data_IF_586362308625
#
_entry.id   IF_586362308625
#
_cell.length_a   1.000
_cell.length_b   1.000
_cell.length_c   1.000
_cell.angle_alpha   90.00
_cell.angle_beta   90.00
_cell.angle_gamma   90.00
#
_symmetry.space_group_name_H-M   'P 1'
#
loop_
_entity.id
_entity.type
_entity.pdbx_description
1 polymer ?
#
# COMPACT_ATOMS: atom_id res chain seq x y z
N UNK A 1 -3.16 -0.36 -34.84
CA UNK A 1 -2.87 -0.86 -33.65
C UNK A 1 -3.51 -0.28 -32.33
N UNK A 2 -4.63 -1.32 -31.76
CA UNK A 2 -5.50 -0.98 -30.56
C UNK A 2 -4.74 -1.38 -29.70
N UNK A 3 -4.38 -0.15 -28.49
CA UNK A 3 -3.94 -1.01 -26.84
C UNK A 3 -4.73 -2.13 -26.54
N UNK A 4 -5.64 -2.64 -26.61
CA UNK A 4 -5.99 -3.92 -26.24
C UNK A 4 -5.15 -5.10 -27.05
N UNK A 5 -4.50 -4.89 -28.12
CA UNK A 5 -3.90 -5.84 -28.75
C UNK A 5 -2.31 -5.71 -28.21
N UNK A 6 -1.56 -4.60 -27.53
CA UNK A 6 -0.99 -4.37 -27.15
C UNK A 6 -0.77 -5.12 -25.61
N UNK A 7 -1.75 -5.06 -24.84
CA UNK A 7 -2.33 -5.73 -23.46
C UNK A 7 -2.18 -6.95 -23.27
N UNK A 8 -2.21 -7.51 -24.67
CA UNK A 8 -2.19 -9.49 -24.39
C UNK A 8 -1.10 -10.13 -23.80
N UNK A 9 -1.15 -10.80 -23.12
CA UNK A 9 -0.36 -11.74 -22.14
C UNK A 9 1.24 -12.05 -23.25
N UNK A 10 0.55 -12.03 -24.37
CA UNK A 10 1.57 -13.05 -25.10
C UNK A 10 2.60 -12.29 -26.12
N UNK A 11 2.48 -10.79 -26.33
CA UNK A 11 2.93 -9.99 -26.82
C UNK A 11 3.38 -8.88 -26.10
N UNK A 12 3.50 -8.87 -24.76
CA UNK A 12 3.83 -7.29 -23.95
C UNK A 12 4.56 -7.73 -22.81
N UNK A 13 6.03 -6.56 -22.87
CA UNK A 13 7.11 -6.58 -21.84
C UNK A 13 6.72 -5.45 -20.43
N UNK A 14 5.43 -6.12 -19.91
CA UNK A 14 4.61 -5.17 -19.06
C UNK A 14 5.75 -5.15 -17.92
N UNK A 15 6.34 -6.62 -17.46
CA UNK A 15 6.53 -7.28 -16.31
C UNK A 15 8.56 -6.64 -16.49
N UNK A 16 9.08 -6.48 -17.92
CA UNK A 16 9.94 -5.81 -17.50
C UNK A 16 9.77 -4.32 -17.27
N UNK A 17 9.01 -3.26 -17.73
CA UNK A 17 8.44 -2.03 -16.20
C UNK A 17 8.10 -2.81 -14.92
N UNK A 18 7.93 -3.61 -14.56
CA UNK A 18 7.85 -4.00 -13.38
C UNK A 18 9.16 -4.39 -12.72
N UNK A 19 9.79 -4.93 -12.98
CA UNK A 19 11.36 -4.98 -12.91
C UNK A 19 11.86 -3.89 -12.94
N UNK A 20 11.94 -2.70 -13.51
CA UNK A 20 12.39 -1.71 -13.42
C UNK A 20 12.35 -0.78 -12.20
N UNK A 21 10.42 -1.11 -12.17
CA UNK A 21 10.02 -0.43 -10.77
C UNK A 21 10.41 -0.65 -9.61
N UNK A 22 10.44 -2.31 -9.82
CA UNK A 22 10.98 -3.01 -8.40
C UNK A 22 12.42 -2.24 -7.88
N UNK A 23 13.35 -2.39 -8.94
CA UNK A 23 15.29 -1.63 -8.82
C UNK A 23 14.37 -0.31 -8.34
N UNK A 24 14.09 0.16 -8.59
CA UNK A 24 13.75 1.61 -8.17
C UNK A 24 12.93 1.92 -6.92
N UNK A 25 12.19 0.77 -6.39
CA UNK A 25 11.52 0.91 -4.83
C UNK A 25 12.94 0.40 -4.39
N UNK A 26 13.72 -0.46 -4.56
CA UNK A 26 14.85 -0.94 -3.63
C UNK A 26 15.35 -0.15 -3.64
N UNK A 27 15.55 0.96 -4.83
CA UNK A 27 17.08 1.88 -4.62
C UNK A 27 16.38 3.01 -3.79
N UNK A 28 15.31 3.57 -4.09
CA UNK A 28 14.32 4.40 -3.37
C UNK A 28 14.63 3.98 -1.64
N UNK A 29 14.11 2.77 -0.88
CA UNK A 29 13.98 2.29 0.14
C UNK A 29 15.60 2.26 0.93
N UNK A 30 16.58 1.92 0.02
CA UNK A 30 17.93 1.33 0.41
C UNK A 30 18.48 3.55 1.44
N UNK A 31 18.01 4.50 1.01
CA UNK A 31 18.52 5.43 1.75
C UNK A 31 17.70 5.77 2.74
N UNK A 32 16.31 5.30 2.72
CA UNK A 32 15.19 5.28 4.02
C UNK A 32 16.03 4.33 4.84
N UNK A 33 16.13 3.42 4.48
CA UNK A 33 16.36 1.80 5.70
C UNK A 33 17.79 2.49 6.31
N UNK A 34 18.86 2.68 5.46
CA UNK A 34 20.02 2.84 5.78
C UNK A 34 20.68 4.34 5.51
N UNK A 35 20.05 5.17 6.34
CA UNK A 35 20.33 6.78 5.80
C UNK A 35 21.80 6.99 6.23
N UNK A 36 22.29 7.88 4.95
CA UNK A 36 23.77 8.55 5.61
C UNK A 36 23.71 9.98 5.39
N UNK A 37 24.10 10.63 6.24
CA UNK A 37 24.38 12.00 6.30
C UNK A 37 25.05 12.73 5.11
N UNK A 38 24.18 13.48 4.68
CA UNK A 38 24.45 14.04 3.14
C UNK A 38 24.39 13.63 1.75
N UNK A 39 23.78 11.84 2.29
CA UNK A 39 23.13 11.21 0.55
C UNK A 39 21.39 11.00 0.76
N UNK A 40 20.94 11.11 -0.41
CA UNK A 40 19.74 11.35 -0.55
C UNK A 40 19.15 10.71 -1.74
N UNK A 41 18.51 10.43 -2.26
CA UNK A 41 17.98 9.97 -3.81
C UNK A 41 18.14 10.85 -4.88
N UNK A 42 19.09 10.14 -5.64
CA UNK A 42 19.06 11.24 -6.85
C UNK A 42 17.31 11.99 -7.35
N UNK A 43 16.55 10.98 -7.67
CA UNK A 43 15.70 11.43 -7.67
C UNK A 43 14.65 12.93 -7.27
N UNK A 44 15.24 12.99 -5.45
CA UNK A 44 14.63 13.62 -4.54
C UNK A 44 15.50 15.34 -4.80
N UNK A 45 16.57 15.20 -4.95
CA UNK A 45 17.35 16.58 -5.48
C UNK A 45 16.63 17.13 -6.86
N UNK A 46 16.12 15.75 -7.64
CA UNK A 46 15.98 16.67 -9.31
C UNK A 46 14.23 17.21 -9.00
N UNK A 47 13.27 16.28 -7.88
CA UNK A 47 11.74 16.50 -7.83
C UNK A 47 12.18 16.49 -6.13
N UNK A 48 12.39 17.85 -5.83
CA UNK A 48 11.74 17.59 -4.42
C UNK A 48 10.64 17.51 -3.07
N UNK A 49 9.77 17.12 -3.88
CA UNK A 49 8.43 16.28 -3.64
C UNK A 49 8.23 15.10 -3.73
N UNK A 50 9.24 14.46 -4.25
CA UNK A 50 8.77 12.77 -5.07
C UNK A 50 10.20 12.00 -4.60
N UNK A 51 10.05 10.69 -4.46
CA UNK A 51 11.65 9.49 -4.54
C UNK A 51 11.44 8.93 -5.49
N UNK A 52 12.29 7.82 -5.67
CA UNK A 52 12.55 7.46 -6.68
C UNK A 52 11.23 6.43 -6.24
N UNK A 53 10.90 5.87 -4.82
CA UNK A 53 10.43 4.69 -4.75
C UNK A 53 8.65 5.19 -4.63
N UNK A 54 8.43 6.70 -4.34
CA UNK A 54 7.11 7.44 -5.09
C UNK A 54 6.84 7.09 -6.54
N UNK A 55 7.60 7.25 -7.33
CA UNK A 55 7.58 7.22 -8.74
C UNK A 55 7.52 5.31 -8.91
N UNK A 56 7.91 4.49 -8.95
CA UNK A 56 8.10 3.33 -8.43
C UNK A 56 6.77 2.86 -8.78
N UNK A 57 6.10 3.33 -7.10
CA UNK A 57 4.61 2.55 -6.79
C UNK A 57 3.50 3.17 -7.57
N UNK A 58 3.79 4.92 -8.38
CA UNK A 58 3.12 4.84 -9.21
C UNK A 58 2.74 4.35 -10.72
N UNK A 59 4.31 4.03 -11.07
CA UNK A 59 3.94 2.98 -12.38
C UNK A 59 3.66 1.68 -11.59
N UNK A 60 3.90 1.32 -10.82
CA UNK A 60 2.81 -0.28 -10.10
C UNK A 60 1.72 -0.03 -10.28
N UNK A 61 0.76 0.91 -9.79
CA UNK A 61 0.00 1.51 -10.06
C UNK A 61 -0.57 1.73 -11.18
N UNK A 62 0.01 2.04 -11.83
CA UNK A 62 -0.49 2.74 -13.58
C UNK A 62 -0.32 1.51 -14.40
N UNK A 63 0.88 0.43 -14.37
CA UNK A 63 0.60 -0.88 -15.48
C UNK A 63 -0.23 -1.85 -14.65
N UNK A 64 -0.94 -1.82 -13.36
CA UNK A 64 -1.78 -2.58 -12.72
C UNK A 64 -3.12 -2.36 -13.10
N UNK A 65 -3.40 -1.03 -12.84
CA UNK A 65 -4.23 -0.11 -13.13
C UNK A 65 -5.01 -0.88 -14.73
N UNK A 66 -4.17 -0.72 -15.63
CA UNK A 66 -3.91 -1.19 -17.35
C UNK A 66 -4.79 -2.40 -17.25
N UNK A 67 -3.90 -3.65 -16.79
CA UNK A 67 -3.97 -4.98 -16.62
C UNK A 67 -5.34 -5.20 -16.29
N UNK A 68 -5.61 -4.64 -15.20
CA UNK A 68 -7.22 -4.90 -14.21
C UNK A 68 -8.27 -4.13 -14.69
N UNK A 69 -8.23 -3.47 -15.74
CA UNK A 69 -8.92 -2.36 -16.58
C UNK A 69 -9.48 -3.40 -17.84
N UNK A 70 -8.30 -3.76 -18.65
CA UNK A 70 -9.27 -4.76 -19.42
C UNK A 70 -9.25 -6.39 -19.21
N UNK A 71 -8.67 -6.83 -17.85
CA UNK A 71 -9.38 -8.02 -17.25
C UNK A 71 -10.67 -7.77 -17.23
N UNK A 72 -11.48 -6.65 -16.54
CA UNK A 72 -13.11 -6.72 -16.42
C UNK A 72 -13.55 -6.42 -17.52
N UNK A 73 -12.86 -5.74 -18.90
CA UNK A 73 -13.83 -5.30 -20.13
C UNK A 73 -13.90 -6.80 -20.83
N UNK A 74 -12.63 -7.21 -20.32
CA UNK A 74 -12.42 -8.34 -21.32
C UNK A 74 -13.44 -9.54 -20.80
N UNK A 75 -13.48 -10.28 -19.41
CA UNK A 75 -14.11 -11.15 -18.87
C UNK A 75 -15.53 -11.09 -18.81
N UNK A 76 -16.16 -9.60 -19.04
CA UNK A 76 -17.61 -8.82 -18.59
C UNK A 76 -18.56 -9.61 -17.73
N UNK A 77 -17.73 -10.23 -16.40
CA UNK A 77 -18.21 -10.98 -15.15
C UNK A 77 -17.51 -10.17 -13.93
N UNK A 78 -18.86 -9.26 -13.15
CA UNK A 78 -18.27 -8.57 -12.14
C UNK A 78 -17.88 -9.60 -10.95
N UNK A 79 -18.53 -10.69 -10.64
CA UNK A 79 -18.07 -11.81 -9.81
C UNK A 79 -17.03 -12.17 -10.12
N UNK A 80 -16.54 -13.05 -11.30
CA UNK A 80 -15.08 -13.54 -11.73
C UNK A 80 -14.37 -12.35 -11.27
N UNK A 81 -14.42 -11.07 -11.51
CA UNK A 81 -13.87 -9.73 -11.05
C UNK A 81 -13.23 -10.04 -9.83
N UNK A 82 -14.16 -10.00 -8.74
CA UNK A 82 -14.14 -10.13 -7.04
C UNK A 82 -13.39 -11.35 -7.19
N UNK A 83 -14.05 -12.21 -7.07
CA UNK A 83 -13.04 -13.86 -6.65
C UNK A 83 -11.78 -13.90 -7.18
N UNK A 84 -11.47 -13.22 -8.70
CA UNK A 84 -9.84 -13.76 -8.77
C UNK A 84 -9.24 -12.14 -8.03
N UNK A 85 -9.43 -11.44 -7.55
CA UNK A 85 -8.90 -10.18 -6.71
C UNK A 85 -8.75 -10.61 -5.32
N UNK A 86 -9.83 -11.07 -4.89
CA UNK A 86 -9.37 -11.60 -3.53
C UNK A 86 -8.84 -12.58 -3.74
N UNK A 87 -8.61 -14.00 -4.10
CA UNK A 87 -7.80 -14.58 -4.25
C UNK A 87 -6.64 -14.47 -4.68
N UNK A 88 -6.16 -12.98 -5.52
CA UNK A 88 -4.63 -12.75 -5.38
C UNK A 88 -4.01 -11.97 -4.24
N UNK A 89 -5.00 -11.30 -3.42
CA UNK A 89 -4.62 -9.65 -2.12
C UNK A 89 -4.35 -11.06 -1.16
N UNK A 90 -5.80 -11.66 -0.59
CA UNK A 90 -5.87 -11.91 0.80
C UNK A 90 -5.24 -13.17 1.27
N UNK A 91 -4.92 -14.27 0.21
CA UNK A 91 -4.24 -15.20 0.85
C UNK A 91 -2.26 -14.90 1.01
N UNK A 92 -2.20 -14.17 0.15
CA UNK A 92 -0.71 -13.70 0.86
C UNK A 92 -0.44 -12.41 1.25
N UNK A 93 -1.90 -11.63 1.70
CA UNK A 93 -1.21 -10.68 2.87
C UNK A 93 -1.69 -11.53 4.06
N UNK A 94 -2.76 -12.89 4.03
CA UNK A 94 -2.64 -13.15 5.26
C UNK A 94 -1.59 -14.21 5.81
N UNK A 95 -0.91 -14.94 4.69
CA UNK A 95 0.51 -15.55 5.24
C UNK A 95 1.55 -14.54 5.80
N UNK A 96 1.64 -13.41 4.82
CA UNK A 96 2.72 -12.61 5.19
C UNK A 96 2.30 -11.98 6.84
N UNK A 97 0.94 -11.30 7.18
CA UNK A 97 1.13 -11.13 8.43
C UNK A 97 1.18 -11.63 9.26
N UNK A 98 1.12 -13.10 9.20
CA UNK A 98 1.37 -14.55 10.25
C UNK A 98 2.51 -15.25 10.35
N UNK A 99 3.20 -14.88 8.93
CA UNK A 99 4.84 -15.22 9.05
C UNK A 99 5.44 -13.68 9.86
N UNK A 100 5.24 -12.75 9.79
CA UNK A 100 5.84 -11.64 10.38
C UNK A 100 5.08 -11.82 11.89
N UNK A 101 4.14 -11.64 12.29
CA UNK A 101 3.37 -11.56 13.22
C UNK A 101 4.04 -12.89 14.72
N UNK A 102 4.08 -13.99 14.09
CA UNK A 102 4.28 -15.26 14.35
C UNK A 102 6.01 -16.13 14.37
N UNK A 103 6.63 -15.30 13.36
CA UNK A 103 7.39 -16.15 13.20
C UNK A 103 9.10 -15.10 13.56
N UNK A 104 8.47 -14.33 12.49
CA UNK A 104 9.53 -13.02 12.49
C UNK A 104 9.81 -12.08 13.49
N UNK A 105 8.46 -11.73 13.88
CA UNK A 105 8.39 -10.61 15.32
C UNK A 105 9.29 -11.71 16.21
N UNK A 106 9.03 -12.56 16.62
CA UNK A 106 9.40 -13.46 18.39
C UNK A 106 10.71 -13.51 18.26
N UNK A 107 11.22 -13.82 16.97
CA UNK A 107 12.83 -13.94 16.35
C UNK A 107 13.61 -12.54 16.79
N UNK A 108 13.33 -11.50 16.50
CA UNK A 108 13.72 -9.97 15.96
C UNK A 108 12.81 -9.19 17.49
N UNK A 109 12.29 -9.81 18.20
CA UNK A 109 11.96 -9.00 19.18
C UNK A 109 13.09 -8.97 20.40
N UNK A 110 13.15 -7.65 21.46
CA UNK A 110 13.62 -7.08 22.53
C UNK A 110 12.99 -8.39 23.50
N UNK A 111 11.74 -8.71 23.12
CA UNK A 111 10.88 -8.80 24.34
C UNK A 111 11.10 -10.30 24.72
N UNK A 112 11.40 -10.85 26.05
CA UNK A 112 11.42 -12.83 25.94
C UNK A 112 9.84 -13.33 25.53
N UNK A 113 9.99 -14.42 24.76
CA UNK A 113 9.12 -15.48 24.17
C UNK A 113 7.71 -15.29 24.75
N UNK A 114 8.10 -15.18 25.91
CA UNK A 114 6.54 -15.07 26.79
C UNK A 114 6.16 -14.13 26.81
N UNK A 115 6.80 -12.98 27.26
CA UNK A 115 6.23 -11.91 27.23
C UNK A 115 5.33 -11.57 26.03
N UNK A 116 6.45 -11.62 24.93
CA UNK A 116 5.73 -11.04 23.39
C UNK A 116 4.49 -11.62 23.22
N UNK A 117 4.61 -13.70 23.47
CA UNK A 117 2.95 -13.92 23.44
C UNK A 117 1.81 -13.87 24.59
N UNK A 118 2.14 -12.54 25.54
CA UNK A 118 1.16 -11.94 26.51
C UNK A 118 -0.32 -11.76 25.37
N UNK A 119 -1.11 -12.18 25.88
CA UNK A 119 -2.22 -11.92 25.80
C UNK A 119 -3.13 -10.20 25.56
N UNK A 120 -2.17 -9.56 26.26
CA UNK A 120 -2.39 -7.34 26.32
C UNK A 120 -1.54 -7.82 25.18
N UNK A 121 -0.51 -7.93 24.99
CA UNK A 121 0.37 -7.46 23.58
C UNK A 121 -0.27 -7.93 22.05
N UNK A 122 -1.93 -8.08 22.45
CA UNK A 122 -2.76 -8.50 21.35
C UNK A 122 -2.25 -8.78 19.72
N UNK A 123 -1.57 -9.32 19.74
CA UNK A 123 -0.55 -9.52 18.45
C UNK A 123 -1.35 -10.34 17.40
N UNK A 124 -2.27 -10.70 17.25
CA UNK A 124 -3.47 -11.41 16.79
C UNK A 124 -3.99 -9.85 15.89
N UNK A 125 -4.13 -8.36 16.68
CA UNK A 125 -4.72 -7.79 15.78
C UNK A 125 -4.01 -7.08 14.81
N UNK A 126 -2.22 -7.38 14.65
CA UNK A 126 -1.14 -7.26 13.51
C UNK A 126 -2.25 -7.73 12.10
N UNK A 127 -2.31 -9.25 12.59
CA UNK A 127 -3.08 -9.84 11.42
C UNK A 127 -4.30 -9.57 11.04
N UNK A 128 -5.48 -9.53 12.04
CA UNK A 128 -6.82 -8.61 11.68
C UNK A 128 -6.82 -7.41 11.30
N UNK A 129 -6.07 -6.57 11.61
CA UNK A 129 -6.34 -4.93 11.28
C UNK A 129 -5.98 -4.88 9.70
N UNK A 130 -4.82 -6.16 8.88
CA UNK A 130 -4.35 -5.38 7.87
C UNK A 130 -4.81 -6.51 6.84
N UNK A 131 -5.95 -7.48 7.41
CA UNK A 131 -6.47 -8.52 6.76
C UNK A 131 -7.61 -7.59 6.67
N UNK A 132 -8.05 -6.87 7.65
CA UNK A 132 -9.42 -6.02 7.44
C UNK A 132 -8.95 -4.44 6.64
N UNK A 133 -7.65 -4.23 5.88
CA UNK A 133 -7.39 -3.37 5.31
C UNK A 133 -7.03 -1.47 6.08
N UNK A 134 -6.86 -2.25 7.43
CA UNK A 134 -6.42 -1.42 8.75
C UNK A 134 -5.24 -1.80 8.89
N UNK A 135 -4.37 -0.72 8.03
CA UNK A 135 -2.74 -1.12 8.22
C UNK A 135 -2.63 -1.10 9.49
N UNK A 136 -1.46 -2.08 9.66
CA UNK A 136 -0.87 -1.83 11.19
C UNK A 136 0.90 -2.33 11.02
N UNK A 137 1.61 -1.42 11.28
CA UNK A 137 2.90 -1.64 11.01
C UNK A 137 3.80 -2.04 12.29
N UNK A 138 2.91 -2.02 13.35
CA UNK A 138 4.18 -2.48 14.70
C UNK A 138 3.24 -3.74 15.44
N UNK A 139 4.40 -4.56 16.34
CA UNK A 139 4.45 -5.60 17.10
C UNK A 139 5.57 -4.81 17.84
N UNK A 140 5.38 -5.54 19.49
CA UNK A 140 5.49 -5.81 20.70
C UNK A 140 7.32 -6.09 20.58
N UNK A 141 8.26 -4.92 20.90
CA UNK A 141 9.70 -5.16 20.81
C UNK A 141 10.29 -5.15 19.72
N UNK A 142 9.19 -5.02 18.24
CA UNK A 142 10.43 -5.22 17.15
C UNK A 142 11.02 -3.62 16.81
N UNK A 143 12.18 -3.89 16.38
CA UNK A 143 12.70 -2.40 15.38
C UNK A 143 12.72 -1.62 16.28
N UNK A 144 12.60 -1.44 17.65
CA UNK A 144 12.18 -0.06 18.33
C UNK A 144 13.82 0.67 18.20
N UNK A 145 15.26 0.13 17.53
CA UNK A 145 16.44 1.14 17.73
C UNK A 145 16.71 0.86 15.90
N UNK A 146 16.21 0.80 15.16
CA UNK A 146 15.44 1.61 13.47
C UNK A 146 15.86 2.34 13.48
N UNK A 147 16.35 3.64 12.30
CA UNK A 147 16.11 4.35 11.80
C UNK A 147 15.00 4.76 11.47
N UNK A 148 14.34 4.02 11.34
CA UNK A 148 12.30 4.30 11.11
C UNK A 148 11.76 3.23 11.82
N UNK A 149 11.65 3.83 13.02
CA UNK A 149 11.64 2.74 14.25
C UNK A 149 9.85 1.81 14.35
N UNK A 150 9.81 0.69 14.85
CA UNK A 150 8.38 0.00 14.75
C UNK A 150 8.08 -0.91 13.98
N UNK A 151 8.13 0.12 12.59
CA UNK A 151 7.78 -0.96 11.31
C UNK A 151 7.81 -2.05 10.88
N UNK A 152 6.99 -3.08 10.91
CA UNK A 152 8.05 -4.22 10.69
C UNK A 152 7.57 -4.71 9.09
N UNK A 153 6.79 -4.32 8.98
CA UNK A 153 6.08 -4.04 7.12
C UNK A 153 5.80 -3.10 6.70
N UNK A 154 7.16 -2.15 6.01
CA UNK A 154 6.50 -0.65 5.85
C UNK A 154 5.37 -0.84 4.48
N UNK A 155 6.13 -2.19 3.63
CA UNK A 155 4.99 -1.96 2.53
C UNK A 155 3.85 -2.59 2.51
N UNK A 156 2.92 -2.64 3.82
CA UNK A 156 1.87 -3.10 3.51
C UNK A 156 0.90 -1.76 3.38
N UNK A 157 1.13 -0.59 3.57
CA UNK A 157 0.23 0.57 2.98
C UNK A 157 -0.38 0.40 1.57
N UNK A 158 0.24 0.48 0.56
CA UNK A 158 0.02 0.25 -0.67
C UNK A 158 -1.19 -0.73 -1.07
N UNK A 159 -1.48 -1.75 -0.11
CA UNK A 159 -2.45 -3.04 -0.44
C UNK A 159 -4.05 -2.39 -0.25
N UNK A 160 -4.42 -1.35 0.56
CA UNK A 160 -5.41 -0.63 0.56
C UNK A 160 -5.78 0.35 -0.40
N UNK A 161 -5.32 0.84 -0.82
CA UNK A 161 -5.21 1.35 -1.94
C UNK A 161 -5.23 0.61 -3.24
N UNK A 162 -4.65 -0.12 -3.38
CA UNK A 162 -5.17 -1.39 -4.50
C UNK A 162 -6.37 -1.88 -4.02
N UNK A 163 -6.81 -2.41 -3.58
CA UNK A 163 -8.25 -2.98 -2.89
C UNK A 163 -9.47 -1.72 -3.38
N UNK A 164 -9.30 -0.52 -2.99
CA UNK A 164 -10.32 0.93 -3.16
C UNK A 164 -10.22 0.92 -4.67
N UNK A 165 -9.23 0.90 -5.49
CA UNK A 165 -9.12 0.99 -7.03
C UNK A 165 -9.94 0.08 -7.23
N UNK A 166 -9.99 -1.03 -7.21
CA UNK A 166 -10.58 -2.69 -7.94
C UNK A 166 -12.04 -2.27 -7.36
N UNK A 167 -12.48 -1.27 -6.31
CA UNK A 167 -13.64 -1.22 -6.17
C UNK A 167 -14.02 -0.01 -6.48
N UNK A 168 -13.83 1.28 -6.79
CA UNK A 168 -13.69 2.04 -7.81
C UNK A 168 -13.64 1.55 -9.06
N UNK A 169 -13.02 1.01 -9.67
CA UNK A 169 -13.09 0.59 -11.12
C UNK A 169 -14.68 0.09 -11.15
N UNK A 170 -14.49 -1.37 -10.22
CA UNK A 170 -15.58 -1.85 -10.55
C UNK A 170 -17.08 -1.45 -10.73
N UNK A 171 -17.03 0.15 -9.61
CA UNK A 171 -18.23 0.52 -9.65
C UNK A 171 -18.70 1.34 -11.23
N UNK A 172 -17.23 1.69 -11.37
CA UNK A 172 -17.14 2.31 -12.91
C UNK A 172 -17.80 1.69 -13.73
N UNK A 173 -17.50 0.73 -14.18
CA UNK A 173 -17.81 -0.49 -14.59
C UNK A 173 -19.30 -0.98 -14.59
N UNK A 174 -19.88 -1.36 -13.52
CA UNK A 174 -21.60 -1.52 -13.27
C UNK A 174 -22.10 -0.64 -13.91
N UNK A 175 -22.05 1.01 -13.52
CA UNK A 175 -22.48 1.90 -13.93
C UNK A 175 -22.34 2.43 -16.05
N UNK A 176 -21.20 1.34 -16.36
CA UNK A 176 -21.39 1.85 -17.88
C UNK A 176 -20.57 2.91 -18.28
N UNK A 177 -19.70 4.12 -17.16
CA UNK A 177 -19.34 5.13 -17.88
C UNK A 177 -17.94 4.42 -18.93
N UNK A 178 -17.21 3.23 -18.90
CA UNK A 178 -16.53 3.07 -19.87
C UNK A 178 -17.15 3.66 -21.22
N UNK A 179 -18.13 3.63 -21.32
CA UNK A 179 -19.18 3.40 -22.36
C UNK A 179 -18.87 5.17 -23.35
N UNK A 180 -18.86 6.12 -22.02
CA UNK A 180 -18.94 7.19 -22.78
C UNK A 180 -17.19 8.33 -22.63
N UNK A 181 -17.05 8.18 -23.65
CA UNK A 181 -15.08 8.62 -23.76
C UNK A 181 -14.68 9.82 -22.92
N UNK A 182 -15.81 11.12 -23.48
CA UNK A 182 -16.09 12.38 -22.68
C UNK A 182 -15.52 12.32 -21.05
N UNK A 183 -16.42 11.58 -21.29
CA UNK A 183 -16.41 11.31 -19.35
C UNK A 183 -15.33 10.50 -18.14
N UNK A 184 -14.91 9.79 -19.20
CA UNK A 184 -13.58 8.73 -18.99
C UNK A 184 -12.90 9.83 -19.19
N UNK A 185 -12.51 10.71 -20.30
CA UNK A 185 -11.32 11.68 -20.64
C UNK A 185 -11.79 13.17 -19.22
N UNK A 186 -12.85 13.27 -19.37
CA UNK A 186 -13.08 14.30 -17.78
C UNK A 186 -12.11 13.68 -16.19
N UNK A 187 -13.13 12.26 -16.42
CA UNK A 187 -12.26 11.79 -15.08
C UNK A 187 -10.63 11.30 -14.77
N UNK A 188 -10.06 10.88 -16.07
CA UNK A 188 -8.81 11.29 -16.49
C UNK A 188 -8.28 12.52 -16.03
N UNK A 189 -8.57 13.80 -16.64
CA UNK A 189 -8.03 15.01 -16.54
C UNK A 189 -8.36 15.41 -15.14
N UNK A 190 -9.41 15.44 -14.59
CA UNK A 190 -9.59 15.51 -13.34
C UNK A 190 -8.63 14.85 -12.05
N UNK A 191 -8.37 13.88 -12.15
CA UNK A 191 -7.14 12.76 -11.32
C UNK A 191 -5.89 13.38 -11.62
N UNK A 192 -6.07 13.32 -12.88
CA UNK A 192 -3.88 14.06 -13.22
C UNK A 192 -4.14 15.43 -12.55
N UNK A 193 -5.21 16.65 -12.87
CA UNK A 193 -5.19 17.78 -12.47
C UNK A 193 -5.33 18.09 -10.88
N UNK A 194 -6.20 17.04 -10.17
CA UNK A 194 -5.47 16.77 -8.57
C UNK A 194 -4.28 16.78 -8.32
N UNK A 195 -3.65 15.56 -9.25
CA UNK A 195 -2.53 14.98 -9.00
C UNK A 195 -1.17 16.32 -8.80
N UNK A 196 -1.48 17.41 -10.01
CA UNK A 196 -0.76 18.06 -9.78
C UNK A 196 -1.30 19.34 -9.31
N UNK A 197 -2.60 19.70 -9.08
CA UNK A 197 -2.99 21.26 -8.29
C UNK A 197 -2.72 20.62 -6.45
N UNK A 198 -2.08 21.53 -5.71
CA UNK A 198 -1.95 21.63 -4.06
C UNK A 198 -3.01 21.18 -3.38
N UNK A 199 -4.24 21.24 -4.38
CA UNK A 199 -5.57 21.14 -3.68
C UNK A 199 -6.10 19.67 -3.76
N UNK A 200 -5.55 18.61 -2.39
CA UNK A 200 -5.51 17.21 -2.24
C UNK A 200 -7.30 17.21 -1.70
N UNK A 201 -8.29 17.11 -2.99
CA UNK A 201 -9.84 17.36 -2.26
C UNK A 201 -10.07 15.40 -1.56
N UNK A 202 -10.00 14.50 -2.72
CA UNK A 202 -9.61 13.18 -2.20
C UNK A 202 -8.78 12.74 -1.13
N UNK A 203 -7.42 13.25 -0.92
CA UNK A 203 -6.37 12.41 -0.22
C UNK A 203 -6.58 13.22 1.44
N UNK A 204 -7.16 14.75 1.16
CA UNK A 204 -7.40 15.08 2.81
C UNK A 204 -8.38 14.33 3.37
N UNK A 205 -9.80 14.03 3.12
CA UNK A 205 -10.39 13.17 3.70
C UNK A 205 -10.09 12.05 4.06
N UNK A 206 -9.07 11.24 3.24
CA UNK A 206 -8.41 10.12 3.98
C UNK A 206 -7.20 10.24 4.97
N UNK A 207 -6.88 10.86 4.91
CA UNK A 207 -5.41 11.71 5.78
C UNK A 207 -5.67 12.21 6.96
N UNK A 208 -6.88 12.76 6.70
CA UNK A 208 -8.01 13.02 8.31
C UNK A 208 -8.50 11.57 9.14
N UNK A 209 -8.35 10.79 8.09
CA UNK A 209 -8.72 9.20 8.85
C UNK A 209 -7.85 8.59 8.93
N UNK A 210 -6.84 9.02 9.07
CA UNK A 210 -5.19 8.02 9.52
C UNK A 210 -4.70 8.92 10.17
N UNK A 211 -4.55 10.26 10.41
CA UNK A 211 -4.28 11.18 11.34
C UNK A 211 -5.14 10.54 12.46
N UNK A 212 -6.68 10.68 12.74
CA UNK A 212 -7.78 10.28 14.04
C UNK A 212 -7.29 9.02 13.94
N UNK A 213 -7.17 8.03 13.40
CA UNK A 213 -6.89 6.37 13.55
C UNK A 213 -5.81 6.72 14.34
N UNK A 214 -4.52 7.22 14.16
CA UNK A 214 -3.22 7.04 14.87
C UNK A 214 -3.45 7.95 16.17
N UNK A 215 -4.33 9.31 16.18
CA UNK A 215 -4.27 9.83 17.35
C UNK A 215 -5.57 8.35 18.25
N UNK A 216 -6.36 8.16 17.91
CA UNK A 216 -6.74 7.55 18.21
C UNK A 216 -6.57 6.21 19.25
N UNK A 217 -5.51 5.33 18.27
CA UNK A 217 -4.47 4.55 18.77
C UNK A 217 -3.71 4.96 19.66
N UNK A 218 -2.33 6.16 19.53
CA UNK A 218 -2.01 7.18 20.85
C UNK A 218 -2.80 7.18 22.10
N UNK A 219 -3.79 7.28 21.92
CA UNK A 219 -4.75 7.99 22.79
C UNK A 219 -5.08 6.54 23.90
N UNK A 220 -5.32 5.62 22.71
CA UNK A 220 -5.62 4.21 23.09
C UNK A 220 -4.22 3.59 24.29
N UNK A 221 -3.67 3.97 23.61
CA UNK A 221 -1.87 2.92 24.15
C UNK A 221 -1.57 4.41 25.07
N UNK A 222 -2.27 5.13 25.41
CA UNK A 222 -1.41 6.11 26.60
C UNK A 222 -2.48 5.74 27.58
N UNK A 223 -3.55 4.74 27.23
CA UNK A 223 -4.74 4.95 28.27
C UNK A 223 -4.17 3.35 29.01
N UNK A 224 -3.05 2.70 28.74
CA UNK A 224 -2.58 1.20 29.21
C UNK A 224 -1.35 1.41 29.79
N UNK A 225 -0.64 2.82 29.84
CA UNK A 225 0.42 3.66 30.61
C UNK A 225 0.72 4.33 32.09
N UNK A 226 -0.43 4.11 33.02
CA UNK A 226 -0.76 4.86 33.95
C UNK A 226 1.12 5.33 34.72
N UNK A 227 1.64 4.38 34.28
CA UNK A 227 3.41 4.08 35.00
C UNK A 227 4.66 5.08 34.59
N UNK A 228 4.53 5.64 33.62
CA UNK A 228 5.11 6.85 33.44
C UNK A 228 4.87 7.84 33.57
N UNK A 229 5.37 8.18 35.39
CA UNK A 229 5.43 9.63 35.46
C UNK A 229 7.21 10.26 34.98
N UNK A 230 7.14 11.17 34.46
CA UNK A 230 8.50 11.89 34.25
C UNK A 230 9.66 11.75 34.81
#
# INVERSE_FOLDING_TARGET
MKLNDILKKENNNIDIFRVIAACLVIWGHAYVISPEVGKSDFITYLLPHDTSGSIAVKIFFFLSGLVVTNSILTTNSPIKFIASRFFRIWPALFFTCIICAYIIGPIVSTLPLKEYFNPENRIYLYVFNNISMITQYNLPGVFLDNPHPISVNGSLWTIPYEVYAYIILLCLFCIGIYKKPLLVAFLAVAITFESVSKIKIVFLAHHLTQKCQCLRHVLRSAQYWPHIKM
#
